data_IF_005112344006
#
_entry.id   IF_005112344006
#
_cell.length_a   1.000
_cell.length_b   1.000
_cell.length_c   1.000
_cell.angle_alpha   90.00
_cell.angle_beta   90.00
_cell.angle_gamma   90.00
#
_symmetry.space_group_name_H-M   'P 1'
#
loop_
_entity.id
_entity.type
_entity.pdbx_description
1 polymer ?
#
# COMPACT_ATOMS: atom_id res chain seq x y z
N UNK A 1 46.71 54.66 -12.67
CA UNK A 1 46.04 54.27 -14.18
C UNK A 1 46.04 52.78 -14.13
N UNK A 2 47.26 51.99 -12.73
CA UNK A 2 47.08 50.87 -12.83
C UNK A 2 46.15 49.71 -12.39
N UNK A 3 46.00 50.69 -11.04
CA UNK A 3 44.79 49.50 -10.31
C UNK A 3 43.19 49.70 -10.57
N UNK A 4 43.28 50.68 -11.96
CA UNK A 4 41.93 50.25 -12.87
C UNK A 4 41.70 49.72 -13.56
N UNK A 5 42.61 48.94 -14.02
CA UNK A 5 42.99 48.36 -15.32
C UNK A 5 42.09 46.99 -14.48
N UNK A 6 43.20 46.48 -13.35
CA UNK A 6 43.10 45.23 -12.38
C UNK A 6 41.67 44.93 -12.03
N UNK A 7 40.75 46.00 -11.71
CA UNK A 7 39.45 45.99 -11.09
C UNK A 7 38.87 45.48 -12.77
N UNK A 8 38.81 46.16 -13.47
CA UNK A 8 38.39 45.95 -14.88
C UNK A 8 38.76 44.59 -15.68
N UNK A 9 39.56 44.35 -15.43
CA UNK A 9 40.30 42.48 -15.60
C UNK A 9 39.58 41.68 -14.72
N UNK A 10 39.16 42.01 -13.18
CA UNK A 10 38.55 41.12 -12.21
C UNK A 10 36.72 41.01 -12.58
N UNK A 11 36.45 42.18 -12.59
CA UNK A 11 35.12 42.28 -13.13
C UNK A 11 34.63 41.57 -14.32
N UNK A 12 35.57 42.05 -15.56
CA UNK A 12 35.40 40.66 -17.15
C UNK A 12 35.69 38.87 -16.48
N UNK A 13 36.48 38.69 -15.51
CA UNK A 13 36.51 37.47 -15.05
C UNK A 13 35.07 36.70 -14.60
N UNK A 14 34.68 37.96 -13.65
CA UNK A 14 33.33 37.39 -12.81
C UNK A 14 31.95 37.74 -13.92
N UNK A 15 32.22 38.49 -14.70
CA UNK A 15 30.68 38.34 -15.42
C UNK A 15 30.94 36.64 -16.32
N UNK A 16 31.98 36.53 -17.16
CA UNK A 16 32.15 35.02 -17.47
C UNK A 16 31.91 34.51 -16.81
N UNK A 17 32.41 34.20 -15.36
CA UNK A 17 32.15 33.11 -14.68
C UNK A 17 30.62 33.20 -14.24
N UNK A 18 29.46 34.29 -13.81
CA UNK A 18 28.62 34.24 -14.28
C UNK A 18 27.94 34.13 -15.04
N UNK A 19 28.19 34.30 -16.18
CA UNK A 19 27.56 33.94 -17.46
C UNK A 19 27.68 32.45 -18.08
N UNK A 20 28.83 31.56 -17.58
CA UNK A 20 28.54 30.43 -18.06
C UNK A 20 27.94 29.44 -16.72
N UNK A 21 28.18 30.06 -15.62
CA UNK A 21 27.09 29.24 -14.37
C UNK A 21 25.76 29.33 -14.62
N UNK A 22 25.44 30.47 -15.22
CA UNK A 22 23.72 31.34 -15.78
C UNK A 22 23.13 29.97 -16.87
N UNK A 23 24.55 30.02 -18.21
CA UNK A 23 24.41 28.84 -19.34
C UNK A 23 23.80 27.52 -18.68
N UNK A 24 24.59 27.22 -17.38
CA UNK A 24 24.10 25.55 -17.39
C UNK A 24 23.59 25.22 -15.87
N UNK A 25 22.65 26.80 -15.72
CA UNK A 25 21.54 26.72 -14.88
C UNK A 25 20.26 26.53 -15.39
N UNK A 26 20.25 27.20 -16.93
CA UNK A 26 19.56 27.01 -17.89
C UNK A 26 19.54 25.90 -18.68
N UNK A 27 20.34 24.78 -18.68
CA UNK A 27 20.16 23.95 -19.50
C UNK A 27 19.49 22.64 -18.01
N UNK A 28 20.50 23.08 -16.85
CA UNK A 28 19.34 21.72 -15.88
C UNK A 28 18.01 22.82 -15.54
N UNK A 29 17.70 23.62 -15.86
CA UNK A 29 15.79 23.91 -15.99
C UNK A 29 15.52 23.33 -16.86
N UNK A 30 15.55 22.99 -18.32
CA UNK A 30 15.49 22.46 -19.03
C UNK A 30 15.41 21.04 -19.11
N UNK A 31 16.26 20.27 -18.66
CA UNK A 31 16.35 19.16 -18.46
C UNK A 31 15.15 18.69 -17.48
N UNK A 32 14.72 19.57 -16.20
CA UNK A 32 14.50 19.19 -15.31
C UNK A 32 12.53 19.39 -15.53
N UNK A 33 12.69 19.97 -16.79
CA UNK A 33 11.38 20.48 -17.56
C UNK A 33 10.88 19.18 -18.27
N UNK A 34 11.63 18.97 -18.99
CA UNK A 34 11.28 17.65 -19.36
C UNK A 34 11.35 16.46 -18.66
N UNK A 35 11.92 15.88 -17.95
CA UNK A 35 11.44 14.96 -17.04
C UNK A 35 10.48 15.18 -15.80
N UNK A 36 10.21 16.24 -15.68
CA UNK A 36 8.37 16.43 -15.16
C UNK A 36 7.56 15.97 -16.11
N UNK A 37 7.63 16.83 -17.20
CA UNK A 37 6.55 16.11 -18.39
C UNK A 37 6.60 15.15 -18.67
N UNK A 38 7.94 14.15 -18.78
CA UNK A 38 7.70 12.69 -18.52
C UNK A 38 7.25 11.67 -17.07
N UNK A 39 7.39 12.60 -15.85
CA UNK A 39 6.92 11.69 -14.87
C UNK A 39 5.54 12.31 -15.10
N UNK A 40 4.53 13.17 -15.11
CA UNK A 40 3.10 13.76 -15.58
C UNK A 40 2.44 12.81 -16.58
N UNK A 41 3.00 12.72 -17.66
CA UNK A 41 2.26 11.53 -18.67
C UNK A 41 2.53 10.35 -17.68
N UNK A 42 3.41 9.94 -17.27
CA UNK A 42 3.43 8.47 -16.90
C UNK A 42 2.13 8.27 -15.34
N UNK A 43 2.18 9.47 -14.52
CA UNK A 43 0.73 9.44 -14.03
C UNK A 43 -0.05 9.71 -14.31
N UNK A 44 -0.50 10.25 -15.60
CA UNK A 44 -1.85 10.06 -16.53
C UNK A 44 -1.80 8.99 -16.87
N UNK A 45 -0.86 7.91 -17.14
CA UNK A 45 -1.17 6.76 -17.65
C UNK A 45 -1.65 5.98 -17.07
N UNK A 46 -0.93 5.77 -15.64
CA UNK A 46 -1.07 5.42 -14.80
C UNK A 46 -2.42 5.57 -13.79
N UNK A 47 -3.32 6.56 -14.14
CA UNK A 47 -4.64 6.66 -13.48
C UNK A 47 -5.25 6.21 -14.35
N UNK A 48 -5.21 6.60 -15.73
CA UNK A 48 -5.91 5.95 -16.57
C UNK A 48 -6.62 4.24 -16.64
N UNK A 49 -5.05 3.68 -16.45
CA UNK A 49 -4.94 2.05 -15.70
C UNK A 49 -5.53 1.77 -14.79
N UNK A 50 -5.50 2.67 -14.32
CA UNK A 50 -6.37 2.52 -12.65
C UNK A 50 -7.77 2.73 -12.81
N UNK A 51 -8.32 3.13 -13.31
CA UNK A 51 -9.74 3.82 -13.83
C UNK A 51 -10.30 2.24 -14.72
N UNK A 52 -9.25 1.97 -15.42
CA UNK A 52 -9.59 0.79 -16.05
C UNK A 52 -10.01 -0.02 -15.00
N UNK A 53 -8.78 -0.59 -14.29
CA UNK A 53 -8.67 -1.94 -13.50
C UNK A 53 -10.25 -1.61 -12.82
N UNK A 54 -10.04 -0.02 -12.24
CA UNK A 54 -11.85 0.37 -11.17
C UNK A 54 -12.97 -0.42 -11.70
N UNK A 55 -13.46 0.20 -12.98
CA UNK A 55 -14.73 -0.32 -14.11
C UNK A 55 -14.60 -2.07 -14.18
N UNK A 56 -13.56 -2.43 -15.05
CA UNK A 56 -13.56 -3.95 -14.50
C UNK A 56 -13.80 -4.67 -13.51
N UNK A 57 -13.48 -4.20 -12.59
CA UNK A 57 -13.89 -4.55 -11.01
C UNK A 57 -15.12 -4.56 -10.74
N UNK A 58 -15.46 -3.35 -10.54
CA UNK A 58 -17.09 -2.86 -10.53
C UNK A 58 -18.29 -3.99 -11.51
N UNK A 59 -17.53 -4.16 -12.73
CA UNK A 59 -18.60 -5.28 -14.01
C UNK A 59 -18.48 -6.35 -13.40
N UNK A 60 -17.25 -6.20 -13.00
CA UNK A 60 -17.24 -7.99 -12.19
C UNK A 60 -17.87 -8.24 -10.90
N UNK A 61 -18.08 -7.39 -10.09
CA UNK A 61 -18.68 -7.45 -9.11
C UNK A 61 -20.44 -7.16 -8.89
N UNK A 62 -20.63 -6.09 -10.05
CA UNK A 62 -22.36 -6.01 -10.49
C UNK A 62 -22.93 -7.61 -11.27
N UNK A 63 -21.35 -8.36 -12.24
CA UNK A 63 -21.95 -9.72 -12.36
C UNK A 63 -22.42 -10.41 -10.85
N UNK A 64 -21.35 -10.68 -10.23
CA UNK A 64 -21.56 -11.58 -9.05
C UNK A 64 -22.53 -11.13 -7.91
N UNK A 65 -23.28 -9.57 -8.03
CA UNK A 65 -24.56 -9.28 -7.22
C UNK A 65 -25.54 -10.09 -7.57
N UNK A 66 -26.05 -11.04 -8.54
CA UNK A 66 -27.11 -11.30 -8.83
C UNK A 66 -27.88 -13.04 -7.74
N UNK A 67 -27.06 -13.04 -6.73
CA UNK A 67 -26.69 -14.09 -5.82
C UNK A 67 -26.42 -13.47 -4.51
N UNK A 68 -27.02 -12.67 -3.90
CA UNK A 68 -26.61 -11.89 -2.59
C UNK A 68 -27.07 -13.36 -1.53
N UNK A 69 -26.35 -14.14 -0.76
CA UNK A 69 -26.53 -14.89 0.41
C UNK A 69 -25.96 -14.19 1.70
N UNK A 70 -26.03 -13.78 2.52
CA UNK A 70 -25.66 -13.38 3.91
C UNK A 70 -24.22 -13.29 3.35
N UNK A 71 -23.57 -14.34 2.93
CA UNK A 71 -21.81 -14.81 2.90
C UNK A 71 -21.01 -13.47 1.73
N UNK A 72 -21.54 -12.85 1.16
CA UNK A 72 -21.31 -12.62 -0.26
C UNK A 72 -20.83 -10.96 0.21
N UNK A 73 -19.64 -10.91 1.27
CA UNK A 73 -18.96 -9.86 1.90
C UNK A 73 -17.28 -10.03 1.13
N UNK A 74 -17.40 -10.20 -0.43
CA UNK A 74 -16.13 -10.38 -0.89
C UNK A 74 -14.84 -9.54 -0.69
N UNK A 75 -15.43 -8.07 -0.45
CA UNK A 75 -13.96 -7.43 -0.22
C UNK A 75 -13.61 -8.09 1.71
N UNK A 76 -14.55 -8.36 2.00
CA UNK A 76 -13.78 -8.95 3.98
C UNK A 76 -13.16 -10.48 3.67
N UNK A 77 -14.21 -11.23 2.55
CA UNK A 77 -13.30 -12.45 2.54
C UNK A 77 -12.11 -11.95 1.76
N UNK A 78 -12.15 -11.47 1.40
CA UNK A 78 -10.57 -11.40 0.89
C UNK A 78 -9.50 -10.77 1.36
N UNK A 79 -10.06 -10.23 2.92
CA UNK A 79 -8.96 -9.68 3.84
C UNK A 79 -8.61 -10.49 4.54
N UNK A 80 -10.12 -11.41 5.10
CA UNK A 80 -9.72 -12.78 5.79
C UNK A 80 -8.93 -13.69 5.63
N UNK A 81 -9.25 -14.34 4.13
CA UNK A 81 -8.29 -15.38 3.68
C UNK A 81 -6.86 -15.21 3.80
N UNK A 82 -6.07 -14.23 3.48
CA UNK A 82 -4.61 -13.73 3.59
C UNK A 82 -4.29 -13.82 4.99
N UNK A 83 -5.23 -13.42 5.74
CA UNK A 83 -4.73 -12.61 6.78
C UNK A 83 -4.64 -14.01 8.06
N UNK A 84 -5.40 -15.02 7.35
CA UNK A 84 -5.36 -16.68 7.98
C UNK A 84 -4.09 -16.84 7.67
N UNK A 85 -3.65 -17.27 6.82
CA UNK A 85 -2.19 -17.74 6.25
C UNK A 85 -1.31 -16.95 6.99
N UNK A 86 -1.16 -15.56 7.06
CA UNK A 86 0.12 -14.52 7.63
C UNK A 86 -0.07 -15.23 8.73
N UNK A 87 -0.95 -15.10 9.88
CA UNK A 87 -0.94 -15.23 11.52
C UNK A 87 -0.64 -17.03 11.14
N UNK A 88 -0.94 -17.91 10.45
CA UNK A 88 -0.48 -19.12 10.79
C UNK A 88 1.10 -19.30 9.84
N UNK A 89 1.72 -18.22 9.61
CA UNK A 89 3.06 -18.31 9.06
C UNK A 89 3.60 -19.02 7.62
N UNK A 90 2.18 -19.07 7.27
CA UNK A 90 2.23 -19.73 5.49
C UNK A 90 2.12 -18.86 4.56
N UNK A 91 3.14 -18.88 3.41
CA UNK A 91 3.55 -17.79 2.16
C UNK A 91 1.96 -17.84 1.44
N UNK A 92 1.84 -16.59 0.96
CA UNK A 92 0.43 -16.73 0.28
C UNK A 92 1.11 -16.64 -1.07
N UNK A 93 2.41 -16.65 -1.42
CA UNK A 93 2.98 -16.22 -2.57
C UNK A 93 2.47 -17.68 -4.04
N UNK A 94 1.95 -18.51 -3.07
CA UNK A 94 1.28 -19.90 -3.91
C UNK A 94 -0.10 -19.62 -4.37
N UNK A 95 -0.27 -20.87 -5.50
CA UNK A 95 -2.14 -20.65 -5.39
C UNK A 95 -2.59 -21.30 -4.74
N UNK A 96 -3.95 -20.98 -4.62
CA UNK A 96 -5.27 -21.24 -3.61
C UNK A 96 -5.00 -22.44 -3.18
N UNK A 97 -5.05 -23.26 -4.09
CA UNK A 97 -4.77 -24.77 -3.48
C UNK A 97 -3.93 -25.37 -2.46
N UNK A 98 -2.71 -24.54 -2.89
CA UNK A 98 -1.67 -24.89 -2.12
C UNK A 98 -1.86 -24.22 -0.23
N UNK A 99 -2.60 -23.27 -0.61
CA UNK A 99 -2.79 -22.35 0.83
C UNK A 99 -3.88 -22.95 1.69
N UNK A 100 -4.86 -23.42 0.98
CA UNK A 100 -5.83 -24.28 1.95
C UNK A 100 -5.30 -25.76 2.39
N UNK A 101 -4.26 -26.27 1.46
CA UNK A 101 -3.76 -27.67 2.04
C UNK A 101 -2.97 -27.36 3.19
N UNK A 102 -2.06 -25.98 3.35
CA UNK A 102 -1.24 -25.63 4.60
C UNK A 102 -1.79 -25.12 5.43
N UNK A 103 -3.29 -24.35 5.26
CA UNK A 103 -4.17 -24.07 6.36
C UNK A 103 -4.53 -25.19 6.51
N UNK A 104 -4.97 -26.26 6.07
CA UNK A 104 -5.01 -27.62 6.64
C UNK A 104 -4.49 -28.39 7.45
N UNK A 105 -3.12 -28.27 7.39
CA UNK A 105 -2.58 -29.05 8.01
C UNK A 105 -1.66 -28.07 9.49
N UNK A 106 -2.09 -26.96 9.59
CA UNK A 106 -1.85 -26.33 10.97
C UNK A 106 -2.75 -27.18 11.55
N UNK A 107 -1.52 -27.62 13.01
CA UNK A 107 -1.73 -28.09 14.24
C UNK A 107 -1.75 -27.16 15.42
N UNK A 108 -2.40 -27.40 16.34
CA UNK A 108 -2.40 -27.02 18.14
C UNK A 108 -1.02 -27.52 18.22
N UNK A 109 -0.13 -26.48 19.35
CA UNK A 109 0.99 -26.79 19.82
C UNK A 109 0.77 -27.95 21.22
N UNK A 110 1.85 -28.64 20.90
CA UNK A 110 1.28 -29.70 21.91
C UNK A 110 1.51 -29.29 23.54
N UNK A 111 1.78 -28.18 23.41
CA UNK A 111 1.92 -27.51 24.56
C UNK A 111 0.92 -26.33 25.43
N UNK A 112 -0.47 -26.93 24.32
CA UNK A 112 -1.58 -26.10 24.39
C UNK A 112 -1.48 -24.56 24.48
N UNK A 113 -0.41 -24.20 24.14
CA UNK A 113 -0.30 -22.46 23.57
C UNK A 113 -0.46 -22.32 22.65
N UNK A 114 -1.64 -20.57 22.16
CA UNK A 114 -2.13 -20.30 20.96
C UNK A 114 -1.23 -19.86 20.00
N UNK A 115 -0.42 -19.65 20.74
CA UNK A 115 0.97 -19.10 19.42
C UNK A 115 2.32 -19.67 19.66
N UNK A 116 3.30 -19.37 18.85
CA UNK A 116 4.83 -19.65 18.83
C UNK A 116 5.13 -18.40 18.26
N UNK A 117 6.36 -18.02 19.01
CA UNK A 117 7.21 -16.51 19.44
C UNK A 117 8.49 -17.40 18.13
N UNK A 118 8.74 -17.06 17.12
CA UNK A 118 9.89 -17.55 16.21
C UNK A 118 11.12 -17.05 17.13
N UNK A 119 12.21 -17.15 16.31
CA UNK A 119 13.62 -16.40 16.91
C UNK A 119 13.83 -15.05 16.36
N UNK A 120 13.04 -14.90 15.18
CA UNK A 120 12.89 -13.63 14.87
C UNK A 120 11.91 -12.29 15.52
N UNK A 121 10.97 -13.08 16.18
CA UNK A 121 10.13 -12.16 17.37
C UNK A 121 8.65 -12.15 16.34
N UNK A 122 8.26 -13.41 15.30
CA UNK A 122 7.35 -13.10 14.64
C UNK A 122 6.17 -14.29 15.29
N UNK A 123 5.09 -13.88 16.04
CA UNK A 123 4.41 -14.64 15.96
C UNK A 123 3.28 -15.72 15.31
N UNK A 124 3.49 -16.88 15.36
CA UNK A 124 2.85 -17.71 14.73
C UNK A 124 1.62 -17.88 15.26
N UNK A 125 0.09 -18.39 14.90
CA UNK A 125 -0.72 -19.25 15.57
C UNK A 125 -0.79 -20.52 15.13
N UNK A 126 -1.74 -21.20 15.89
CA UNK A 126 -1.87 -22.94 15.97
C UNK A 126 -3.03 -22.80 16.52
N UNK A 127 -4.14 -22.59 15.71
CA UNK A 127 -5.37 -22.70 15.61
C UNK A 127 -6.52 -24.73 16.05
N UNK A 128 -6.61 -24.78 16.69
CA UNK A 128 -7.73 -26.05 16.46
C UNK A 128 -9.16 -25.85 15.78
N UNK A 129 -8.26 -26.16 14.26
CA UNK A 129 -9.21 -26.78 13.29
C UNK A 129 -10.95 -27.90 13.39
N UNK A 130 -10.01 -28.83 14.44
CA UNK A 130 -10.88 -29.81 14.88
C UNK A 130 -11.91 -29.17 16.44
N UNK A 131 -11.57 -28.17 16.43
CA UNK A 131 -12.01 -27.89 18.26
C UNK A 131 -13.21 -26.93 17.94
N UNK A 132 -13.90 -26.43 19.07
CA UNK A 132 -14.58 -25.40 18.83
C UNK A 132 -14.44 -24.28 18.53
N UNK A 133 -15.38 -22.93 18.05
CA UNK A 133 -15.00 -21.96 17.77
C UNK A 133 -14.59 -21.21 19.07
N UNK A 134 -15.55 -21.32 19.93
CA UNK A 134 -14.91 -20.85 21.67
C UNK A 134 -14.21 -21.46 22.05
N UNK A 135 -13.29 -22.97 22.13
CA UNK A 135 -12.48 -23.27 22.25
C UNK A 135 -11.61 -22.00 22.82
N UNK A 136 -10.83 -21.69 24.15
CA UNK A 136 -10.03 -21.05 24.77
C UNK A 136 -8.91 -20.07 23.37
N UNK A 137 -8.43 -21.20 22.83
CA UNK A 137 -7.18 -21.20 21.87
C UNK A 137 -7.93 -20.37 20.37
N UNK A 138 -9.26 -21.08 20.13
CA UNK A 138 -9.86 -20.63 19.11
C UNK A 138 -10.11 -19.39 18.86
N UNK A 139 -11.13 -19.37 20.04
CA UNK A 139 -11.38 -17.85 20.52
C UNK A 139 -10.47 -16.65 20.40
N UNK A 140 -9.31 -16.95 20.83
CA UNK A 140 -8.11 -15.60 20.77
C UNK A 140 -7.42 -15.45 19.76
N UNK A 141 -7.67 -16.66 18.58
CA UNK A 141 -7.06 -16.67 17.01
C UNK A 141 -8.21 -15.47 16.79
N UNK A 142 -9.31 -15.72 16.91
CA UNK A 142 -10.81 -14.84 16.31
C UNK A 142 -10.64 -13.93 16.54
N UNK A 143 -10.01 -13.54 18.08
CA UNK A 143 -10.13 -11.86 18.56
C UNK A 143 -8.96 -11.16 17.90
N UNK A 144 -7.58 -11.98 17.43
CA UNK A 144 -6.66 -11.69 16.84
C UNK A 144 -6.97 -11.03 15.23
N UNK A 145 -7.81 -12.20 14.48
CA UNK A 145 -8.54 -11.90 13.24
C UNK A 145 -9.12 -10.64 13.13
N UNK A 146 -10.12 -10.75 13.94
CA UNK A 146 -11.14 -9.27 14.41
C UNK A 146 -10.37 -8.08 14.50
N UNK A 147 -9.61 -7.69 15.31
CA UNK A 147 -8.60 -7.00 15.47
C UNK A 147 -8.30 -6.69 14.22
N UNK A 148 -7.40 -7.29 13.48
CA UNK A 148 -6.48 -7.01 12.16
C UNK A 148 -7.44 -6.63 11.23
N UNK A 149 -8.67 -7.27 10.56
CA UNK A 149 -9.75 -6.48 10.25
C UNK A 149 -10.67 -5.74 10.07
N UNK A 150 -10.46 -5.16 11.62
CA UNK A 150 -11.37 -3.90 12.09
C UNK A 150 -10.41 -2.43 11.71
N UNK A 151 -8.72 -2.50 12.20
CA UNK A 151 -8.25 -1.83 12.04
C UNK A 151 -7.52 -2.08 10.24
N UNK A 152 -7.58 -2.78 9.20
CA UNK A 152 -7.72 -2.44 8.19
C UNK A 152 -8.50 -1.93 7.72
N UNK A 153 -9.99 -2.22 8.01
CA UNK A 153 -11.05 -0.97 7.51
C UNK A 153 -10.91 -0.13 7.99
N UNK A 154 -10.51 0.61 8.70
CA UNK A 154 -10.48 2.03 9.68
C UNK A 154 -9.16 2.87 8.74
N UNK A 155 -8.70 2.02 8.07
CA UNK A 155 -7.13 3.04 7.50
C UNK A 155 -7.57 2.50 5.94
N UNK A 156 -8.63 1.65 5.54
CA UNK A 156 -9.74 2.35 4.11
C UNK A 156 -10.78 3.48 4.23
N UNK A 157 -10.95 3.56 5.88
CA UNK A 157 -12.21 4.59 5.78
C UNK A 157 -11.48 6.57 5.64
N UNK A 158 -10.13 6.64 6.14
CA UNK A 158 -10.07 8.45 6.44
C UNK A 158 -10.03 9.10 4.96
N UNK A 159 -9.78 8.72 3.61
CA UNK A 159 -10.16 9.18 2.63
C UNK A 159 -11.52 9.63 1.86
N UNK A 160 -12.34 9.63 2.09
CA UNK A 160 -14.00 9.89 1.81
C UNK A 160 -14.86 11.16 2.76
N UNK A 161 -14.12 11.81 3.34
CA UNK A 161 -14.57 12.49 4.25
C UNK A 161 -14.04 14.02 4.41
N UNK A 162 -13.49 14.35 3.56
CA UNK A 162 -12.59 16.16 3.43
C UNK A 162 -12.92 16.19 2.05
N UNK A 163 -13.86 16.35 1.57
CA UNK A 163 -14.25 17.75 -0.08
C UNK A 163 -15.72 17.50 0.28
N UNK A 164 -16.22 18.42 1.36
CA UNK A 164 -17.68 19.24 1.12
C UNK A 164 -17.82 20.00 2.33
N UNK A 165 -16.92 20.98 2.04
CA UNK A 165 -17.39 22.46 2.93
C UNK A 165 -17.66 23.63 2.11
N UNK A 166 -19.12 23.25 1.79
CA UNK A 166 -20.03 24.85 1.16
C UNK A 166 -18.71 25.96 1.54
N UNK A 167 -18.94 26.38 1.07
CA UNK A 167 -18.81 28.19 0.77
C UNK A 167 -20.16 28.68 0.79
N UNK A 168 -20.68 29.37 1.46
CA UNK A 168 -22.24 30.06 1.35
C UNK A 168 -20.84 31.46 0.38
N UNK A 169 -21.92 31.98 -0.78
CA UNK A 169 -21.58 33.41 -0.85
C UNK A 169 -22.48 34.46 -0.04
N UNK A 170 -21.71 35.16 -0.18
CA UNK A 170 -22.43 36.95 0.22
C UNK A 170 -21.73 37.73 -0.27
#
# INVERSE_FOLDING_TARGET
MHSLQATVMQIMVDIRNLTEGKMNLEEELTRLKEDNKMVTSHLDALEQSFAELQEKGEVALKQASSRTSSNDHTAVKSIIQPLFCQLCGIDCSHSKKVHVAALAAVKPLDSGEPLELTAEGVKIWHPNWLGQVDDKLNAKFIEEVTERVYNNEKVAVPLFNNVCGYSPAG
#
